data_IF_382374098050
#
_entry.id   IF_382374098050
#
_cell.length_a   1.000
_cell.length_b   1.000
_cell.length_c   1.000
_cell.angle_alpha   90.00
_cell.angle_beta   90.00
_cell.angle_gamma   90.00
#
_symmetry.space_group_name_H-M   'P 1'
#
loop_
_entity.id
_entity.type
_entity.pdbx_description
1 polymer ?
#
# COMPACT_ATOMS: atom_id res chain seq x y z
N UNK A 1 -4.75 -0.33 15.07
CA UNK A 1 -4.44 0.81 14.43
C UNK A 1 -5.41 1.95 14.74
N UNK A 2 -5.23 2.86 14.91
CA UNK A 2 -6.25 4.66 15.36
C UNK A 2 -5.84 5.75 14.25
N UNK A 3 -6.77 6.63 14.06
CA UNK A 3 -6.25 7.75 13.29
C UNK A 3 -4.99 8.86 13.81
N UNK A 4 -4.24 8.74 15.12
CA UNK A 4 -3.36 9.11 15.62
C UNK A 4 -1.86 8.34 15.11
N UNK A 5 -2.25 7.49 15.31
CA UNK A 5 -0.94 6.61 14.58
C UNK A 5 -0.65 6.56 13.39
N UNK A 6 -2.03 6.38 12.75
CA UNK A 6 -1.73 6.74 11.08
C UNK A 6 -1.29 7.70 10.45
N UNK A 7 -1.33 8.87 11.24
CA UNK A 7 -0.79 9.99 10.78
C UNK A 7 0.81 10.56 11.55
N UNK A 8 1.56 9.30 12.94
CA UNK A 8 2.28 9.41 12.98
C UNK A 8 3.18 8.90 12.23
N UNK A 9 2.74 7.15 11.40
CA UNK A 9 3.14 6.91 10.03
C UNK A 9 3.70 8.10 9.11
N UNK A 10 2.60 8.88 8.51
CA UNK A 10 2.68 9.38 7.64
C UNK A 10 3.89 10.44 7.87
N UNK A 11 3.69 10.77 9.17
CA UNK A 11 4.94 12.13 9.53
C UNK A 11 6.63 11.92 9.39
N UNK A 12 6.03 10.19 10.15
CA UNK A 12 8.08 9.82 9.95
C UNK A 12 7.97 9.19 8.68
N UNK A 13 7.69 9.07 7.58
CA UNK A 13 7.69 8.46 6.33
C UNK A 13 7.40 9.51 4.95
N UNK A 14 7.02 10.56 5.00
CA UNK A 14 6.23 11.32 3.95
C UNK A 14 7.64 11.89 3.39
N UNK A 15 8.26 12.79 4.58
CA UNK A 15 9.72 13.53 4.07
C UNK A 15 10.72 12.60 3.04
N UNK A 16 11.09 11.52 3.78
CA UNK A 16 11.82 10.61 2.73
C UNK A 16 11.51 10.63 1.18
N UNK A 17 10.02 9.89 1.03
CA UNK A 17 9.16 10.11 -0.22
C UNK A 17 9.38 11.15 -0.78
N UNK A 18 9.11 12.24 -0.01
CA UNK A 18 9.53 13.73 -0.83
C UNK A 18 10.87 13.96 -1.40
N UNK A 19 11.50 13.66 -0.92
CA UNK A 19 13.21 13.27 -0.69
C UNK A 19 13.60 12.53 -2.09
N UNK A 20 12.70 11.16 -1.85
CA UNK A 20 13.48 10.40 -2.78
C UNK A 20 12.26 10.54 -4.08
N UNK A 21 11.31 11.24 -4.50
CA UNK A 21 10.46 11.22 -5.45
C UNK A 21 10.28 12.40 -6.45
N UNK A 22 11.13 13.16 -5.52
CA UNK A 22 10.79 15.03 -5.58
C UNK A 22 9.15 15.63 -5.57
N UNK A 23 9.06 16.91 -6.22
CA UNK A 23 8.23 17.97 -5.70
C UNK A 23 6.84 17.38 -6.51
N UNK A 24 6.52 16.36 -7.74
CA UNK A 24 5.94 16.01 -8.17
C UNK A 24 5.02 14.49 -8.34
N UNK A 25 4.91 14.03 -6.52
CA UNK A 25 4.45 12.72 -6.71
C UNK A 25 2.81 12.92 -6.56
N UNK A 26 2.52 11.76 -6.27
CA UNK A 26 0.98 11.99 -5.84
C UNK A 26 0.96 10.88 -4.86
N UNK A 27 0.32 11.36 -3.63
CA UNK A 27 -0.42 10.33 -2.36
C UNK A 27 -1.16 9.46 -2.64
N UNK A 28 -1.31 8.37 -2.57
CA UNK A 28 -2.48 7.11 -2.79
C UNK A 28 -2.41 6.24 -1.53
N UNK A 29 -3.67 6.27 -1.03
CA UNK A 29 -4.15 5.07 -0.21
C UNK A 29 -5.87 4.46 -0.28
N UNK A 30 -5.58 3.71 0.45
CA UNK A 30 -6.70 3.09 0.44
C UNK A 30 -8.27 3.84 1.37
N UNK A 31 -9.36 3.17 1.13
CA UNK A 31 -10.47 3.89 1.92
C UNK A 31 -10.71 3.19 3.12
N UNK A 32 -9.67 3.15 3.77
CA UNK A 32 -10.29 2.94 5.34
C UNK A 32 -10.73 3.93 6.15
N UNK A 33 -11.88 3.88 6.69
CA UNK A 33 -12.52 4.95 7.96
C UNK A 33 -11.28 5.94 8.65
N UNK A 34 -10.31 5.00 8.27
CA UNK A 34 -8.91 6.26 10.06
C UNK A 34 -8.49 7.21 8.77
N UNK A 35 -8.23 6.92 7.32
CA UNK A 35 -8.07 7.40 6.13
C UNK A 35 -8.54 8.30 5.68
N UNK A 36 -10.00 8.38 5.97
CA UNK A 36 -10.79 9.09 5.43
C UNK A 36 -11.77 10.18 6.42
N UNK A 37 -11.28 10.20 7.23
CA UNK A 37 -12.15 11.69 8.00
C UNK A 37 -11.94 13.10 7.12
N UNK A 38 -13.29 13.14 7.56
CA UNK A 38 -14.08 14.31 6.86
C UNK A 38 -13.25 15.13 6.17
N UNK A 39 -12.29 15.87 6.17
CA UNK A 39 -11.02 16.40 5.18
C UNK A 39 -10.63 15.75 4.31
N UNK A 40 -11.10 14.86 3.98
CA UNK A 40 -10.03 13.97 2.75
C UNK A 40 -11.06 13.94 1.32
N UNK A 41 -12.05 14.19 0.87
CA UNK A 41 -12.61 14.84 -0.18
C UNK A 41 -12.65 13.91 -1.44
N UNK A 42 -12.23 12.90 -1.26
CA UNK A 42 -11.60 12.01 -2.84
C UNK A 42 -12.61 11.02 -3.31
N UNK A 43 -12.48 10.33 -4.51
CA UNK A 43 -13.85 10.00 -4.95
C UNK A 43 -13.03 8.68 -5.03
N UNK A 44 -13.72 7.52 -4.79
CA UNK A 44 -13.65 6.29 -4.04
C UNK A 44 -13.75 5.52 -5.46
N UNK A 45 -12.38 4.38 -5.76
CA UNK A 45 -12.04 3.79 -6.63
C UNK A 45 -12.40 2.32 -5.57
N UNK A 46 -13.00 1.26 -6.59
CA UNK A 46 -13.21 0.03 -6.06
C UNK A 46 -12.04 -0.90 -5.81
N UNK A 47 -10.77 -0.95 -6.49
CA UNK A 47 -9.63 -1.56 -5.94
C UNK A 47 -8.44 -0.29 -5.83
N UNK A 48 -8.03 -0.26 -4.97
CA UNK A 48 -6.99 0.73 -5.01
C UNK A 48 -5.47 -0.38 -5.29
N UNK A 49 -4.46 0.17 -5.98
CA UNK A 49 -3.41 -0.81 -6.25
C UNK A 49 -3.01 -1.41 -5.25
N UNK A 50 -3.13 -0.84 -3.94
CA UNK A 50 -2.18 -1.48 -2.61
C UNK A 50 -3.12 -3.00 -2.22
N UNK A 51 -4.56 -2.77 -2.37
CA UNK A 51 -5.25 -3.92 -1.96
C UNK A 51 -4.87 -5.48 -3.05
N UNK A 52 -4.88 -5.20 -4.53
CA UNK A 52 -4.52 -5.69 -5.68
C UNK A 52 -2.74 -6.54 -5.64
N UNK A 53 -2.30 -5.50 -4.99
CA UNK A 53 -0.61 -5.64 -4.28
C UNK A 53 -0.83 -7.18 -2.90
N UNK A 54 -1.35 -6.24 -1.88
CA UNK A 54 -2.06 -7.86 -0.87
C UNK A 54 -2.63 -8.89 -1.11
N UNK A 55 -3.36 -8.94 -2.39
CA UNK A 55 -3.86 -10.09 -2.93
C UNK A 55 -2.80 -10.92 -3.43
N UNK A 56 -2.00 -10.45 -4.07
CA UNK A 56 -0.74 -11.00 -4.84
C UNK A 56 0.23 -11.56 -3.76
N UNK A 57 0.30 -11.12 -2.11
CA UNK A 57 1.50 -11.37 -1.57
C UNK A 57 0.59 -12.61 -0.89
N UNK A 58 -0.69 -12.13 -0.47
CA UNK A 58 -1.86 -12.97 0.46
C UNK A 58 -1.39 -14.19 -0.28
N UNK A 59 -2.17 -14.25 -1.55
CA UNK A 59 -1.68 -15.73 -2.33
C UNK A 59 -0.52 -16.98 -2.51
N UNK A 60 0.62 -16.13 -2.23
CA UNK A 60 1.77 -16.07 -2.15
C UNK A 60 2.29 -16.89 -0.86
N UNK A 61 1.75 -16.26 0.05
CA UNK A 61 2.53 -16.58 1.46
C UNK A 61 0.81 -17.67 2.04
N UNK A 62 0.09 -17.70 1.41
CA UNK A 62 -0.86 -18.90 1.44
C UNK A 62 -0.07 -20.15 1.26
N UNK A 63 0.26 -20.05 -0.33
CA UNK A 63 0.63 -21.19 -0.68
C UNK A 63 2.03 -22.27 -0.33
N UNK A 64 2.76 -21.05 0.72
CA UNK A 64 3.74 -21.90 1.72
C UNK A 64 3.37 -22.48 2.79
N UNK A 65 2.14 -22.32 3.01
CA UNK A 65 1.23 -23.12 4.36
C UNK A 65 2.17 -22.65 5.69
N UNK A 66 2.24 -21.27 6.07
CA UNK A 66 3.16 -20.65 7.19
C UNK A 66 2.36 -21.63 9.05
N UNK A 67 2.78 -21.92 9.75
CA UNK A 67 2.70 -23.34 10.69
C UNK A 67 2.74 -22.24 11.70
N UNK A 68 3.08 -20.87 11.60
CA UNK A 68 2.83 -20.21 12.82
C UNK A 68 3.04 -18.96 12.70
N UNK A 69 3.14 -18.09 14.17
CA UNK A 69 3.04 -16.37 13.41
C UNK A 69 5.31 -15.79 12.49
N UNK A 70 5.77 -16.51 13.36
CA UNK A 70 7.20 -16.40 13.10
C UNK A 70 7.20 -16.77 11.19
N UNK A 71 6.43 -17.74 11.20
CA UNK A 71 6.45 -18.47 9.88
C UNK A 71 5.77 -17.02 9.02
N UNK A 72 4.90 -17.15 9.05
CA UNK A 72 4.07 -16.08 8.80
C UNK A 72 4.27 -15.18 8.56
N UNK A 73 4.99 -13.92 9.61
CA UNK A 73 5.98 -12.91 9.33
C UNK A 73 7.17 -12.95 8.34
N UNK A 74 7.55 -14.08 8.74
CA UNK A 74 9.03 -14.45 7.47
C UNK A 74 8.40 -14.44 6.03
N UNK A 75 7.36 -15.27 5.77
CA UNK A 75 7.25 -15.01 4.53
C UNK A 75 6.02 -13.88 4.20
N UNK A 76 5.41 -13.53 4.69
CA UNK A 76 5.30 -11.77 4.23
C UNK A 76 6.54 -10.75 3.97
N UNK A 77 7.81 -11.28 4.55
CA UNK A 77 8.55 -10.30 4.29
C UNK A 77 9.38 -10.57 3.12
N UNK A 78 9.76 -11.92 3.31
CA UNK A 78 9.78 -12.92 1.68
C UNK A 78 9.41 -12.20 0.85
N UNK A 79 7.95 -12.47 0.55
CA UNK A 79 6.92 -12.06 -0.89
C UNK A 79 7.28 -10.98 -0.85
N UNK A 80 6.98 -9.86 -0.05
CA UNK A 80 7.13 -8.11 -0.34
C UNK A 80 8.66 -8.03 -1.15
N UNK A 81 9.40 -8.81 -0.82
CA UNK A 81 10.74 -8.67 -1.38
C UNK A 81 10.81 -9.06 -2.56
N UNK A 82 10.20 -10.36 -2.72
CA UNK A 82 10.32 -10.90 -4.15
C UNK A 82 9.57 -10.07 -5.05
N UNK A 83 8.79 -9.04 -5.17
CA UNK A 83 7.92 -8.34 -5.94
C UNK A 83 8.29 -7.49 -7.06
N UNK A 84 8.47 -8.79 -8.65
CA UNK A 84 9.13 -7.89 -9.63
C UNK A 84 8.13 -6.60 -9.37
N UNK A 85 9.32 -5.78 -10.01
CA UNK A 85 9.16 -4.36 -10.00
C UNK A 85 8.23 -3.89 -11.09
N UNK A 86 8.00 -5.30 -12.38
CA UNK A 86 6.94 -5.05 -13.53
C UNK A 86 5.74 -4.89 -12.86
N UNK A 87 5.46 -5.65 -11.95
CA UNK A 87 4.17 -6.07 -11.52
C UNK A 87 3.67 -4.79 -10.40
N UNK A 88 4.47 -4.08 -10.16
CA UNK A 88 4.40 -2.53 -9.55
C UNK A 88 4.20 -2.01 -10.45
N UNK A 89 4.73 -1.65 -11.44
CA UNK A 89 4.83 -0.71 -12.58
C UNK A 89 3.46 -1.01 -13.47
N UNK A 90 2.87 -2.21 -13.39
CA UNK A 90 2.10 -2.70 -14.36
C UNK A 90 0.54 -2.16 -12.94
N UNK A 91 0.56 -2.47 -11.97
CA UNK A 91 -0.31 -1.90 -10.99
C UNK A 91 -0.62 -0.77 -10.82
N UNK A 92 0.68 0.13 -10.50
CA UNK A 92 0.76 1.50 -11.27
C UNK A 92 0.15 2.26 -12.07
N UNK A 93 0.05 1.69 -13.43
CA UNK A 93 -0.32 1.97 -14.78
C UNK A 93 -1.69 1.86 -14.84
N UNK A 94 -2.18 0.97 -13.65
CA UNK A 94 -3.58 -0.14 -14.16
C UNK A 94 -4.54 1.13 -13.11
N UNK A 95 -4.02 2.26 -12.55
CA UNK A 95 -4.91 2.84 -11.70
C UNK A 95 -5.37 4.14 -13.15
N UNK A 96 -6.85 4.76 -13.01
CA UNK A 96 -7.39 5.78 -13.77
C UNK A 96 -6.97 6.60 -13.16
N UNK A 97 -6.12 7.79 -14.22
CA UNK A 97 -5.99 9.28 -13.87
C UNK A 97 -7.03 9.34 -13.40
N UNK A 98 -7.73 9.84 -11.86
CA UNK A 98 -8.32 11.12 -11.86
C UNK A 98 -7.57 12.43 -12.05
N UNK A 99 -8.13 12.90 -13.09
CA UNK A 99 -7.73 13.84 -13.97
C UNK A 99 -8.57 15.45 -12.62
N UNK A 100 -7.74 16.15 -11.99
CA UNK A 100 -8.57 17.26 -11.27
C UNK A 100 -7.93 18.77 -12.46
#
# INVERSE_FOLDING_TARGET
MNAEFYVEILRRHAPEMSQMLGDHWRFQQDNDPKHTSRLSGHPIADLSPIEKLWSIIKNKVEKRMPKNLDDLEKFMVEEWQNIPNTVLINLSKSMKRVNY
#
